data_IF_441979257158
#
_entry.id   IF_441979257158
#
_cell.length_a   1.000
_cell.length_b   1.000
_cell.length_c   1.000
_cell.angle_alpha   90.00
_cell.angle_beta   90.00
_cell.angle_gamma   90.00
#
_symmetry.space_group_name_H-M   'P 1'
#
loop_
_entity.id
_entity.type
_entity.pdbx_description
1 polymer ?
#
# COMPACT_ATOMS: atom_id res chain seq x y z
N UNK A 1 -28.98 -67.70 24.25
CA UNK A 1 -27.65 -67.50 25.20
C UNK A 1 -26.56 -67.42 24.74
N UNK A 2 -25.62 -66.90 23.92
CA UNK A 2 -25.36 -65.14 23.94
C UNK A 2 -24.73 -64.48 23.04
N UNK A 3 -24.57 -63.51 23.03
CA UNK A 3 -24.12 -62.15 22.16
C UNK A 3 -22.79 -61.66 22.70
N UNK A 4 -22.17 -61.15 21.70
CA UNK A 4 -20.76 -59.93 21.85
C UNK A 4 -19.46 -60.90 21.06
N UNK A 5 -19.14 -60.14 20.62
CA UNK A 5 -18.59 -58.74 20.13
C UNK A 5 -18.03 -58.41 18.56
N UNK A 6 -18.36 -57.72 17.79
CA UNK A 6 -17.49 -57.47 16.70
C UNK A 6 -16.40 -56.23 17.04
N UNK A 7 -15.56 -56.39 16.46
CA UNK A 7 -14.41 -54.91 16.68
C UNK A 7 -14.21 -54.22 15.13
N UNK A 8 -14.91 -53.55 15.03
CA UNK A 8 -14.28 -52.55 14.11
C UNK A 8 -12.58 -52.09 14.30
N UNK A 9 -11.86 -52.38 13.87
CA UNK A 9 -10.68 -51.31 12.89
C UNK A 9 -10.83 -49.97 12.37
N UNK A 10 -11.17 -49.16 13.48
CA UNK A 10 -11.08 -47.75 13.07
C UNK A 10 -9.99 -47.29 12.81
N UNK A 11 -9.57 -47.61 11.12
CA UNK A 11 -8.16 -46.73 10.59
C UNK A 11 -8.57 -45.20 10.85
N UNK A 12 -7.47 -44.95 11.65
CA UNK A 12 -7.56 -43.00 11.84
C UNK A 12 -7.02 -42.30 10.19
N UNK A 13 -7.58 -41.95 9.97
CA UNK A 13 -7.13 -40.91 8.78
C UNK A 13 -6.60 -39.66 9.50
N UNK A 14 -5.30 -39.71 9.13
CA UNK A 14 -4.27 -38.43 9.63
C UNK A 14 -4.81 -37.03 8.23
N UNK A 15 -5.70 -36.36 8.89
CA UNK A 15 -5.84 -35.10 7.94
C UNK A 15 -4.66 -33.88 7.96
N UNK A 16 -4.00 -34.02 7.53
CA UNK A 16 -2.01 -33.02 7.55
C UNK A 16 -2.85 -31.73 6.42
N UNK A 17 -3.07 -30.54 6.94
CA UNK A 17 -3.02 -29.11 6.63
C UNK A 17 -3.62 -28.87 5.19
N UNK A 18 -4.98 -28.73 5.63
CA UNK A 18 -5.76 -27.42 4.75
C UNK A 18 -4.81 -26.31 4.85
N UNK A 19 -3.23 -26.09 4.17
CA UNK A 19 -3.13 -24.63 4.13
C UNK A 19 -3.91 -23.85 3.71
N UNK A 20 -4.34 -22.74 4.39
CA UNK A 20 -5.65 -21.61 3.70
C UNK A 20 -4.68 -21.09 2.55
N UNK A 21 -4.78 -21.25 1.12
CA UNK A 21 -3.98 -20.54 0.17
C UNK A 21 -4.11 -18.79 0.88
N UNK A 22 -2.87 -18.36 1.08
CA UNK A 22 -2.61 -17.03 1.25
C UNK A 22 -3.21 -16.19 0.04
N UNK A 23 -4.77 -15.68 0.45
CA UNK A 23 -5.31 -15.12 -0.29
C UNK A 23 -4.96 -13.74 -0.34
N UNK A 24 -3.46 -13.31 -1.50
CA UNK A 24 -2.80 -12.39 -2.08
C UNK A 24 -4.01 -10.87 -1.96
N UNK A 25 -3.89 -10.06 -0.80
CA UNK A 25 -4.95 -9.02 -0.70
C UNK A 25 -5.08 -8.06 -1.86
N UNK A 26 -5.78 -7.17 -2.36
CA UNK A 26 -5.96 -6.49 -3.74
C UNK A 26 -4.89 -5.53 -3.54
N UNK A 27 -3.90 -5.41 -4.70
CA UNK A 27 -3.47 -4.08 -4.62
C UNK A 27 -4.09 -2.80 -4.25
N UNK A 28 -3.57 -2.14 -3.15
CA UNK A 28 -4.33 -0.96 -3.22
C UNK A 28 -3.73 0.63 -3.93
N UNK A 29 -4.61 1.12 -4.34
CA UNK A 29 -4.01 2.48 -5.48
C UNK A 29 -4.42 3.61 -4.78
N UNK A 30 -3.60 4.62 -4.77
CA UNK A 30 -4.35 6.47 -4.53
C UNK A 30 -3.55 6.93 -5.33
N UNK A 31 -4.13 7.01 -6.63
CA UNK A 31 -3.25 8.05 -7.66
C UNK A 31 -4.41 9.05 -7.77
N UNK A 32 -3.65 10.02 -8.04
CA UNK A 32 -4.55 11.49 -9.10
C UNK A 32 -3.54 12.21 -10.05
N UNK A 33 -4.50 12.30 -11.27
CA UNK A 33 -3.52 13.02 -12.59
C UNK A 33 -3.98 14.59 -11.78
N UNK A 34 -2.35 15.08 -12.36
CA UNK A 34 -2.37 16.45 -11.76
C UNK A 34 -1.86 17.18 -13.07
N UNK A 35 -2.33 18.45 -13.24
CA UNK A 35 -2.09 18.91 -14.51
C UNK A 35 -0.57 20.37 -13.99
N UNK A 36 0.38 20.44 -14.67
CA UNK A 36 1.42 21.36 -13.97
C UNK A 36 1.68 22.26 -14.88
N UNK A 37 2.18 23.34 -14.73
CA UNK A 37 2.90 24.67 -15.58
C UNK A 37 4.11 24.62 -16.44
N UNK A 38 4.82 23.33 -15.58
CA UNK A 38 6.60 22.98 -15.84
C UNK A 38 7.21 23.77 -15.46
N UNK A 39 7.18 25.09 -14.42
CA UNK A 39 7.70 25.82 -13.97
C UNK A 39 7.46 26.04 -12.07
N UNK A 40 7.67 24.99 -11.21
CA UNK A 40 7.48 25.45 -10.13
C UNK A 40 8.08 26.13 -9.35
N UNK A 41 7.37 26.73 -8.25
CA UNK A 41 7.68 28.01 -7.36
C UNK A 41 7.90 27.43 -5.86
N UNK A 42 8.55 27.57 -5.25
CA UNK A 42 8.28 27.63 -3.76
C UNK A 42 6.79 28.20 -3.32
N UNK A 43 6.04 27.95 -2.19
CA UNK A 43 5.17 28.31 -1.78
C UNK A 43 3.55 28.16 -2.41
N UNK A 44 4.49 27.32 -3.76
CA UNK A 44 2.99 27.18 -4.32
C UNK A 44 2.27 26.23 -3.56
N UNK A 45 0.73 25.83 -3.84
CA UNK A 45 -0.29 24.48 -3.04
C UNK A 45 0.72 23.27 -3.81
N UNK A 46 0.44 22.23 -2.67
CA UNK A 46 0.82 21.17 -2.75
C UNK A 46 -0.59 20.38 -3.38
N UNK A 47 0.07 19.98 -4.62
CA UNK A 47 -1.25 18.41 -5.42
C UNK A 47 -1.49 17.60 -4.52
N UNK A 48 -2.46 17.31 -3.84
CA UNK A 48 -2.72 15.83 -3.05
C UNK A 48 -4.27 14.96 -3.39
N UNK A 49 -3.72 13.91 -3.23
CA UNK A 49 -4.80 12.82 -3.20
C UNK A 49 -5.30 12.07 -2.35
N UNK A 50 -6.10 12.29 -1.47
CA UNK A 50 -6.33 11.37 0.03
C UNK A 50 -7.42 10.69 0.23
N UNK A 51 -6.92 9.04 0.55
CA UNK A 51 -8.21 8.35 1.43
C UNK A 51 -8.26 7.89 2.61
N UNK A 52 -9.67 7.45 2.90
CA UNK A 52 -9.54 6.26 3.83
C UNK A 52 -10.06 5.09 3.86
N UNK A 53 -8.90 4.01 4.15
CA UNK A 53 -9.14 2.40 3.95
C UNK A 53 -8.72 1.43 5.29
N UNK A 54 -9.40 0.70 5.52
CA UNK A 54 -9.55 -0.46 6.57
C UNK A 54 -8.25 -1.52 5.69
N UNK A 55 -7.11 -1.66 6.75
CA UNK A 55 -6.15 -2.61 6.22
C UNK A 55 -6.56 -3.73 7.34
N UNK A 56 -6.44 -5.21 6.76
CA UNK A 56 -5.96 -6.23 8.13
C UNK A 56 -4.75 -5.98 8.06
N UNK A 57 -3.82 -7.06 9.16
CA UNK A 57 -2.70 -6.49 9.46
C UNK A 57 -1.93 -7.50 8.38
N UNK A 58 -0.59 -6.98 8.39
CA UNK A 58 0.18 -7.88 7.54
C UNK A 58 1.40 -6.57 6.78
N UNK A 59 2.45 -7.78 5.98
CA UNK A 59 3.78 -6.99 5.45
C UNK A 59 3.24 -6.42 3.95
N UNK A 60 3.61 -5.13 3.80
CA UNK A 60 2.88 -4.81 2.12
C UNK A 60 4.75 -4.23 2.09
N UNK A 61 4.72 -3.80 0.50
CA UNK A 61 5.53 -3.60 -0.04
C UNK A 61 4.57 -2.48 -0.43
N UNK A 62 5.13 -1.10 -0.42
CA UNK A 62 4.52 0.77 -0.99
C UNK A 62 5.84 1.17 -1.70
N UNK A 63 4.79 1.23 -2.95
CA UNK A 63 5.60 1.53 -4.12
C UNK A 63 5.11 3.35 -4.57
N UNK A 64 5.62 4.50 -4.55
CA UNK A 64 5.65 5.91 -5.28
C UNK A 64 5.06 5.66 -6.93
N UNK A 65 4.53 6.04 -7.49
CA UNK A 65 3.94 6.03 -8.91
C UNK A 65 4.43 7.68 -9.36
N UNK A 66 5.13 7.96 -10.32
CA UNK A 66 5.05 8.94 -10.93
C UNK A 66 4.97 8.93 -12.49
N UNK A 67 3.90 9.12 -13.74
CA UNK A 67 3.95 8.91 -14.73
C UNK A 67 4.19 6.88 -15.34
N UNK A 68 4.06 6.22 -14.10
CA UNK A 68 4.22 5.23 -14.28
C UNK A 68 5.81 4.27 -13.73
N UNK A 69 6.39 5.73 -13.51
CA UNK A 69 7.88 5.23 -13.15
C UNK A 69 7.34 4.78 -11.50
N UNK A 70 8.48 3.75 -10.86
CA UNK A 70 7.87 2.87 -9.32
C UNK A 70 8.84 3.10 -8.80
N UNK A 71 9.34 4.04 -8.30
CA UNK A 71 10.04 4.43 -7.51
C UNK A 71 9.50 5.85 -5.97
N UNK A 72 10.12 5.66 -5.00
CA UNK A 72 11.01 4.86 -4.16
C UNK A 72 9.88 3.48 -4.35
N UNK A 73 10.51 2.85 -3.38
CA UNK A 73 10.03 1.27 -2.87
C UNK A 73 10.38 1.42 -1.66
N UNK A 74 9.50 0.70 -0.28
CA UNK A 74 10.29 0.30 0.53
C UNK A 74 8.96 -1.23 1.24
N UNK A 75 9.48 -1.83 1.88
CA UNK A 75 8.40 -2.68 2.74
C UNK A 75 8.76 -1.96 3.84
N UNK A 76 7.09 -2.53 4.64
CA UNK A 76 6.42 -2.30 5.61
C UNK A 76 5.63 -3.12 6.46
N UNK A 77 5.34 -3.08 7.62
CA UNK A 77 4.74 -3.99 8.77
C UNK A 77 3.34 -3.05 9.06
N UNK A 78 2.09 -3.10 8.88
CA UNK A 78 0.97 -2.47 8.93
C UNK A 78 0.24 -3.14 10.10
N UNK A 79 -0.21 -2.88 10.84
CA UNK A 79 -1.14 -3.47 11.88
C UNK A 79 -2.87 -2.96 11.38
N UNK A 80 -3.42 -3.98 11.89
CA UNK A 80 -5.02 -3.80 11.22
C UNK A 80 -5.98 -2.61 11.70
N UNK A 81 -6.39 -1.79 10.58
CA UNK A 81 -6.98 -0.37 11.14
C UNK A 81 -7.51 0.66 9.63
N UNK A 82 -8.02 1.12 10.18
CA UNK A 82 -8.24 2.40 9.74
C UNK A 82 -7.18 3.37 9.41
N UNK A 83 -6.59 3.28 7.83
CA UNK A 83 -5.61 4.50 7.54
C UNK A 83 -6.06 5.63 6.90
N UNK A 84 -5.33 6.68 7.02
CA UNK A 84 -5.63 7.59 5.97
C UNK A 84 -4.15 7.99 4.91
N UNK A 85 -4.83 7.81 3.91
CA UNK A 85 -3.60 7.57 2.84
C UNK A 85 -3.53 9.33 2.18
N UNK A 86 -2.22 9.68 2.33
CA UNK A 86 -2.04 10.90 1.75
C UNK A 86 -0.80 10.87 0.77
N UNK A 87 -0.87 11.34 -0.92
CA UNK A 87 -0.54 11.36 -1.55
C UNK A 87 0.29 12.31 -1.82
N UNK A 88 1.06 13.40 -2.28
CA UNK A 88 1.07 14.80 -2.74
C UNK A 88 2.49 15.03 -3.57
N UNK A 89 2.33 15.58 -4.92
CA UNK A 89 3.42 16.50 -5.39
C UNK A 89 3.93 18.10 -4.47
N UNK A 90 4.82 18.41 -4.49
CA UNK A 90 5.33 19.71 -3.94
C UNK A 90 5.88 20.61 -4.76
N UNK A 91 5.34 21.97 -5.30
CA UNK A 91 6.54 22.47 -5.90
C UNK A 91 7.40 22.93 -4.89
N UNK A 92 8.81 22.70 -5.59
CA UNK A 92 9.70 23.90 -4.95
C UNK A 92 9.98 24.52 -5.84
N UNK A 93 11.42 24.95 -5.44
CA UNK A 93 11.76 26.54 -6.52
C UNK A 93 12.92 25.20 -7.61
N UNK A 94 11.94 26.30 -8.85
CA UNK A 94 12.47 25.00 -10.11
C UNK A 94 12.96 23.31 -10.40
N UNK A 95 11.70 22.44 -9.28
CA UNK A 95 11.95 20.90 -9.22
C UNK A 95 10.54 20.70 -8.49
N UNK A 96 10.47 19.71 -8.49
CA UNK A 96 9.03 18.97 -7.56
C UNK A 96 9.95 17.65 -6.42
N UNK A 97 8.85 17.48 -5.59
CA UNK A 97 9.05 16.58 -5.22
C UNK A 97 8.11 15.55 -4.92
N UNK A 98 7.81 14.52 -4.49
CA UNK A 98 6.35 13.87 -4.34
C UNK A 98 6.54 12.72 -2.86
N UNK A 99 5.87 12.99 -2.18
CA UNK A 99 5.60 12.06 -0.52
C UNK A 99 4.22 11.14 -0.69
N UNK A 100 4.18 10.43 0.18
CA UNK A 100 3.45 9.37 0.92
C UNK A 100 3.03 9.40 2.13
N UNK A 101 2.00 9.18 2.93
CA UNK A 101 2.07 9.60 4.18
C UNK A 101 0.77 8.30 4.37
N UNK A 102 1.03 7.41 5.26
CA UNK A 102 -0.21 6.67 6.05
C UNK A 102 -0.24 6.86 7.47
N UNK A 103 -1.04 7.51 7.78
CA UNK A 103 -1.77 7.65 9.58
C UNK A 103 -2.57 6.83 9.75
N UNK A 104 -2.46 6.35 11.01
CA UNK A 104 -3.64 5.29 11.57
C UNK A 104 -3.80 6.39 13.17
N UNK A 105 -5.08 6.75 13.64
CA UNK A 105 -4.98 6.97 15.06
C UNK A 105 -4.16 6.14 16.22
N UNK A 106 -3.57 6.88 17.07
CA UNK A 106 -2.85 6.38 18.16
C UNK A 106 -1.56 5.54 17.62
N UNK A 107 -1.10 5.54 16.25
CA UNK A 107 -0.19 5.04 15.44
C UNK A 107 1.01 6.08 15.19
N UNK A 108 2.20 5.98 15.01
CA UNK A 108 2.93 6.74 14.73
C UNK A 108 3.02 6.95 13.06
N UNK A 109 2.99 7.84 12.41
CA UNK A 109 2.56 8.10 10.96
C UNK A 109 4.03 7.66 9.98
N UNK A 110 3.81 6.46 8.93
CA UNK A 110 4.54 6.17 8.03
C UNK A 110 4.66 6.78 6.93
N UNK A 111 5.76 6.75 6.36
CA UNK A 111 6.34 7.62 5.43
C UNK A 111 7.08 7.26 4.42
N UNK A 112 6.66 7.70 3.02
CA UNK A 112 7.73 7.13 1.71
C UNK A 112 7.52 8.35 0.91
N UNK A 113 8.90 9.05 1.32
CA UNK A 113 9.16 10.40 0.47
C UNK A 113 10.39 9.70 -1.16
N UNK A 114 10.12 10.46 -1.66
CA UNK A 114 11.14 10.75 -3.54
C UNK A 114 12.41 11.71 -2.46
N UNK A 115 13.80 10.98 -2.31
CA UNK A 115 15.08 11.75 -2.25
C UNK A 115 14.94 12.45 -3.64
N UNK A 116 14.51 11.99 -4.31
CA UNK A 116 15.02 12.82 -6.16
C UNK A 116 14.37 14.07 -5.89
N UNK A 117 14.68 14.55 -6.34
CA UNK A 117 14.06 16.21 -7.23
C UNK A 117 13.78 16.23 -8.66
N UNK A 118 13.00 16.34 -9.47
CA UNK A 118 12.41 15.96 -10.79
C UNK A 118 11.72 17.73 -11.21
N UNK A 119 12.20 17.53 -12.67
CA UNK A 119 11.04 18.29 -13.57
C UNK A 119 10.69 17.94 -13.99
N UNK A 120 9.05 18.26 -13.75
CA UNK A 120 7.80 17.77 -15.31
C UNK A 120 7.74 18.81 -16.20
N UNK A 121 7.50 18.68 -17.00
CA UNK A 121 7.20 19.22 -18.34
C UNK A 121 6.05 19.44 -17.93
N UNK A 122 5.60 20.63 -18.68
CA UNK A 122 3.77 21.59 -18.66
C UNK A 122 2.72 20.42 -19.18
N UNK A 123 2.25 19.90 -18.25
CA UNK A 123 1.30 18.71 -18.93
C UNK A 123 0.34 18.27 -17.62
N UNK A 124 -0.12 17.21 -17.91
CA UNK A 124 -1.33 15.96 -17.08
C UNK A 124 -0.18 14.94 -16.33
N UNK A 125 0.07 14.98 -15.72
CA UNK A 125 1.43 13.93 -14.64
C UNK A 125 0.34 13.08 -13.79
N UNK A 126 0.38 11.66 -13.77
CA UNK A 126 -0.02 11.09 -12.52
C UNK A 126 0.51 10.85 -11.53
N UNK A 127 0.17 11.29 -10.67
CA UNK A 127 1.16 11.05 -9.37
C UNK A 127 0.42 9.89 -8.01
N UNK A 128 1.14 9.74 -7.25
CA UNK A 128 0.29 8.44 -6.23
C UNK A 128 1.57 7.70 -5.59
N UNK A 129 0.82 6.50 -4.90
CA UNK A 129 0.97 5.40 -4.57
C UNK A 129 0.57 4.17 -4.66
N UNK A 130 1.36 2.91 -4.53
CA UNK A 130 0.03 1.53 -4.59
C UNK A 130 0.62 0.77 -3.54
N UNK A 131 -0.29 -0.04 -2.58
CA UNK A 131 -0.05 -0.78 -1.36
C UNK A 131 0.09 -2.26 -1.91
N UNK A 132 0.89 -3.03 -2.26
CA UNK A 132 1.43 -4.45 -2.28
C UNK A 132 0.84 -5.29 -1.42
N UNK A 133 -0.06 -6.19 -0.84
CA UNK A 133 0.42 -6.94 0.32
C UNK A 133 1.06 -8.19 0.02
N UNK A 134 1.51 -9.12 0.95
CA UNK A 134 2.40 -10.54 1.13
C UNK A 134 1.52 -11.03 2.95
N UNK A 135 0.59 -11.68 2.35
CA UNK A 135 0.10 -12.54 3.45
C UNK A 135 0.10 -14.32 2.82
#
# INVERSE_FOLDING_TARGET
>A
MGRFAAVAAAATAVVTLAGTPASAGDIALNTRSVWVDGAPRQGQDEACTTRSMYLASGNHTWTQILDGYRWPTRDLYLAMGTYTWKDCLRPEEGHYKQYSLLYKPGSETAYLVDPSEFGLDKGTHTIGSLLNPHF
#
